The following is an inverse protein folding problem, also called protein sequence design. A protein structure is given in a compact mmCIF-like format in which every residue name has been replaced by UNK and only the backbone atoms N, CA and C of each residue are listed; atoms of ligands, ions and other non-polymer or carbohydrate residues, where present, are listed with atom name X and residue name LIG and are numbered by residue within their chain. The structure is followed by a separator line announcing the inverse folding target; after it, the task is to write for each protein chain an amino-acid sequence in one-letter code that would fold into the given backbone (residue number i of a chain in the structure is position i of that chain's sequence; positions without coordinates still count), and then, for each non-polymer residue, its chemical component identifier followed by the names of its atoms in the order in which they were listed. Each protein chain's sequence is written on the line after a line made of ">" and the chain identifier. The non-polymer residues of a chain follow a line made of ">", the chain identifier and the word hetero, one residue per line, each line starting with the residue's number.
data_IF_779433570670
#
_entry.id   IF_779433570670
#
_cell.length_a   1.000
_cell.length_b   1.000
_cell.length_c   1.000
_cell.angle_alpha   90.00
_cell.angle_beta   90.00
_cell.angle_gamma   90.00
#
_symmetry.space_group_name_H-M   'P 1'
#
loop_
_entity.id
_entity.type
_entity.pdbx_description
1 polymer ?
#
# COMPACT_ATOMS: atom_id res chain seq x y z
N UNK A 1 16.74 13.95 2.14
CA UNK A 1 15.57 13.87 1.72
C UNK A 1 14.63 13.31 1.24
N UNK A 2 14.33 12.90 0.40
CA UNK A 2 13.89 11.80 -0.80
C UNK A 2 13.88 9.98 0.24
N UNK A 3 15.59 9.85 0.85
CA UNK A 3 15.40 8.77 1.77
C UNK A 3 14.88 8.52 2.80
N UNK A 4 14.80 10.18 4.08
CA UNK A 4 13.96 10.22 4.85
C UNK A 4 12.59 9.74 4.69
N UNK A 5 11.96 10.41 3.90
CA UNK A 5 10.47 10.58 3.36
C UNK A 5 10.21 8.62 2.53
N UNK A 6 11.03 8.13 2.05
CA UNK A 6 10.89 6.63 1.55
C UNK A 6 10.93 5.84 3.33
N UNK A 7 11.61 5.99 4.04
CA UNK A 7 11.89 5.29 5.21
C UNK A 7 10.77 5.67 6.55
N UNK A 8 10.21 7.14 6.47
CA UNK A 8 9.31 7.28 7.24
C UNK A 8 7.98 6.53 6.74
N UNK A 9 7.80 6.50 5.10
CA UNK A 9 6.48 5.81 4.79
C UNK A 9 6.45 4.60 5.01
N UNK A 10 7.71 3.81 4.71
CA UNK A 10 8.00 2.51 5.08
C UNK A 10 7.57 1.82 6.64
N UNK A 11 7.85 3.24 7.43
CA UNK A 11 7.71 3.01 8.82
C UNK A 11 6.21 3.14 9.22
N UNK A 12 5.69 3.93 8.85
CA UNK A 12 4.02 4.10 8.97
C UNK A 12 3.62 2.58 8.67
N UNK A 13 3.51 2.11 7.45
CA UNK A 13 3.15 0.85 6.79
C UNK A 13 3.15 -0.43 7.71
N UNK A 14 4.85 0.30 8.48
CA UNK A 14 4.92 -1.48 9.30
C UNK A 14 4.16 -1.21 10.49
N UNK A 15 3.77 -0.01 10.96
CA UNK A 15 3.05 0.13 12.87
C UNK A 15 1.59 -0.25 12.03
N UNK A 16 1.24 -0.02 10.56
CA UNK A 16 0.11 -0.84 10.53
C UNK A 16 -0.09 -2.10 10.14
N UNK A 17 0.84 -2.94 10.38
CA UNK A 17 1.26 -4.34 9.89
C UNK A 17 1.20 -4.94 11.16
N UNK A 18 2.28 -4.29 12.05
CA UNK A 18 2.56 -4.63 13.39
C UNK A 18 0.90 -4.64 13.90
N UNK A 19 0.37 -3.53 14.01
CA UNK A 19 -0.89 -3.50 14.56
C UNK A 19 -2.44 -4.10 14.00
N UNK A 20 -2.11 -4.42 13.05
CA UNK A 20 -3.21 -5.31 12.08
C UNK A 20 -2.58 -6.81 12.83
N UNK A 21 -1.35 -7.18 12.75
CA UNK A 21 -0.75 -8.79 13.62
C UNK A 21 -1.35 -8.85 14.96
N UNK A 22 -1.60 -7.77 15.85
CA UNK A 22 -1.48 -8.03 17.25
C UNK A 22 -2.88 -7.72 17.36
N UNK A 23 -3.85 -7.18 16.48
CA UNK A 23 -5.51 -7.77 16.86
C UNK A 23 -5.99 -8.70 16.47
N UNK A 24 -5.13 -9.85 15.51
CA UNK A 24 -5.48 -10.80 15.10
C UNK A 24 -4.00 -11.55 15.43
N UNK A 25 -3.96 -12.53 16.91
CA UNK A 25 -2.95 -12.81 17.02
C UNK A 25 -3.15 -14.32 16.35
N UNK A 26 -3.94 -14.78 16.23
CA UNK A 26 -4.25 -16.32 15.44
C UNK A 26 -3.76 -16.77 13.95
N UNK A 27 -4.31 -17.21 12.82
CA UNK A 27 -4.31 -17.40 11.35
C UNK A 27 -4.72 -15.71 10.96
N UNK A 28 -3.69 -15.45 10.05
CA UNK A 28 -3.92 -14.49 9.39
C UNK A 28 -2.81 -14.14 7.89
N UNK A 29 -3.33 -13.58 6.86
CA UNK A 29 -2.85 -13.31 5.68
C UNK A 29 -2.43 -11.94 5.74
N UNK A 30 -1.18 -11.47 5.42
CA UNK A 30 -0.70 -10.42 5.14
C UNK A 30 -0.08 -10.58 3.11
N UNK A 31 -1.26 -9.93 2.54
CA UNK A 31 -0.88 -9.58 1.31
C UNK A 31 -0.04 -8.22 0.79
N UNK A 32 1.19 -8.39 0.27
CA UNK A 32 1.81 -7.09 -0.38
C UNK A 32 1.94 -7.29 -1.36
N UNK A 33 1.35 -6.42 -2.63
CA UNK A 33 1.14 -6.02 -3.93
C UNK A 33 2.15 -4.99 -4.25
N UNK A 34 3.09 -5.28 -5.28
CA UNK A 34 4.02 -4.72 -5.94
C UNK A 34 4.86 -3.91 -5.39
N UNK A 35 5.27 -5.48 -4.17
CA UNK A 35 6.48 -5.06 -3.19
C UNK A 35 7.65 -5.29 -3.59
N UNK A 36 8.13 -5.25 -4.56
CA UNK A 36 9.23 -4.71 -5.32
C UNK A 36 10.72 -5.61 -4.24
N UNK A 37 11.61 -4.39 -4.13
CA UNK A 37 12.62 -4.26 -3.14
C UNK A 37 12.13 -4.50 -1.84
N UNK A 38 11.59 -4.38 -1.19
CA UNK A 38 10.99 -3.84 -0.35
C UNK A 38 10.82 -6.02 1.00
N UNK A 39 12.17 -5.04 1.89
CA UNK A 39 12.13 -6.47 2.58
C UNK A 39 11.31 -6.71 4.20
N UNK A 40 10.56 -5.86 4.07
CA UNK A 40 9.24 -5.90 5.16
C UNK A 40 9.14 -6.94 5.85
N UNK A 41 8.46 -8.20 5.31
CA UNK A 41 8.90 -9.39 5.86
C UNK A 41 9.99 -9.86 6.27
N UNK A 42 10.99 -9.55 6.40
CA UNK A 42 12.38 -9.37 6.91
C UNK A 42 12.43 -8.86 8.26
N UNK A 43 11.53 -7.92 8.72
CA UNK A 43 11.70 -6.84 9.44
C UNK A 43 10.34 -6.58 10.67
N UNK A 44 9.47 -6.70 10.10
CA UNK A 44 7.57 -7.16 10.43
C UNK A 44 8.41 -8.52 11.16
N UNK A 45 7.63 -8.50 12.84
CA UNK A 45 7.63 -10.04 13.07
C UNK A 45 5.85 -10.11 13.01
N UNK A 46 6.30 -11.48 11.96
CA UNK A 46 5.09 -11.84 11.63
C UNK A 46 4.37 -13.59 11.97
N UNK A 47 5.99 -14.04 12.01
CA UNK A 47 5.69 -15.56 12.60
C UNK A 47 4.97 -16.08 13.17
N UNK A 48 4.19 -16.90 12.76
CA UNK A 48 3.06 -17.99 13.96
C UNK A 48 2.35 -18.98 12.97
N UNK A 49 1.97 -19.61 13.77
CA UNK A 49 0.91 -20.51 13.44
C UNK A 49 -0.03 -20.22 12.64
N UNK A 50 -0.47 -20.77 11.45
CA UNK A 50 -1.43 -20.43 10.76
C UNK A 50 -1.06 -18.77 10.04
N UNK A 51 -0.11 -18.02 10.27
CA UNK A 51 0.57 -16.76 9.47
C UNK A 51 0.94 -17.37 8.17
N UNK A 52 0.55 -16.27 7.27
CA UNK A 52 0.57 -16.41 5.99
C UNK A 52 1.28 -14.84 5.04
N UNK A 53 2.46 -15.02 5.28
CA UNK A 53 2.89 -13.36 4.14
C UNK A 53 3.19 -13.68 2.47
N UNK A 54 2.49 -12.99 1.74
CA UNK A 54 2.39 -13.20 0.32
C UNK A 54 3.13 -11.83 0.35
N UNK A 55 4.28 -12.14 -0.26
CA UNK A 55 5.10 -11.12 -1.41
C UNK A 55 4.46 -11.03 -2.79
N UNK A 56 3.83 -9.88 -3.70
CA UNK A 56 3.26 -10.12 -4.94
C UNK A 56 3.98 -9.16 -5.77
N UNK A 57 4.39 -9.24 -7.22
CA UNK A 57 5.08 -8.46 -7.66
C UNK A 57 4.47 -9.43 -9.43
N UNK A 58 4.96 -8.37 -10.30
CA UNK A 58 5.51 -8.95 -11.66
C UNK A 58 6.91 -9.89 -11.97
N UNK A 59 6.41 -10.78 -12.69
CA UNK A 59 7.45 -12.09 -13.13
C UNK A 59 8.98 -11.03 -12.57
N UNK A 60 9.15 -10.26 -13.87
CA UNK A 60 11.01 -9.44 -14.01
C UNK A 60 11.09 -8.96 -12.09
N UNK A 61 10.43 -8.67 -11.44
CA UNK A 61 10.60 -8.36 -10.41
C UNK A 61 10.85 -9.44 -9.35
N UNK A 62 10.27 -10.66 -9.53
CA UNK A 62 10.15 -11.47 -8.73
C UNK A 62 11.19 -12.49 -9.18
N UNK A 63 12.12 -12.45 -10.03
CA UNK A 63 12.88 -13.19 -10.50
C UNK A 63 14.42 -12.53 -10.13
N UNK A 64 14.09 -11.00 -9.79
CA UNK A 64 15.51 -10.31 -9.66
C UNK A 64 15.33 -10.79 -8.18
N UNK A 65 14.02 -10.89 -7.56
CA UNK A 65 14.61 -11.17 -5.82
C UNK A 65 14.64 -12.03 -5.69
N UNK A 66 14.70 -13.17 -6.48
CA UNK A 66 15.40 -14.47 -6.19
C UNK A 66 16.38 -14.61 -5.70
N UNK A 67 17.52 -13.99 -6.72
CA UNK A 67 18.20 -13.58 -7.13
C UNK A 67 19.36 -12.86 -6.06
N UNK A 68 18.57 -12.02 -5.62
CA UNK A 68 19.63 -10.47 -4.44
C UNK A 68 18.64 -10.85 -3.04
N UNK A 69 17.40 -11.24 -3.06
CA UNK A 69 17.26 -11.28 -1.86
C UNK A 69 17.34 -12.47 -1.10
N UNK A 70 17.21 -13.01 0.07
CA UNK A 70 17.37 -13.84 1.12
C UNK A 70 15.48 -14.42 1.40
N UNK A 71 15.07 -15.30 1.09
CA UNK A 71 13.93 -15.37 1.96
C UNK A 71 13.27 -15.06 3.93
N UNK A 72 12.77 -14.81 3.71
CA UNK A 72 12.49 -14.39 5.31
C UNK A 72 12.62 -15.55 5.84
N UNK A 73 13.07 -15.23 7.40
CA UNK A 73 12.22 -16.36 8.53
C UNK A 73 10.98 -16.63 8.76
N UNK A 74 10.65 -17.75 8.49
CA UNK A 74 9.12 -17.86 8.61
C UNK A 74 8.44 -18.59 10.16
N UNK A 75 9.52 -18.93 10.90
CA UNK A 75 9.47 -19.60 11.63
C UNK A 75 8.05 -20.70 11.77
N UNK A 76 7.16 -20.52 12.59
CA UNK A 76 6.26 -21.82 12.31
C UNK A 76 4.72 -21.16 11.24
N UNK A 77 5.31 -20.19 10.25
CA UNK A 77 4.44 -19.78 9.45
C UNK A 77 4.86 -20.05 8.00
N UNK A 78 3.91 -19.18 7.15
CA UNK A 78 4.67 -19.84 5.71
C UNK A 78 4.49 -18.29 4.94
N UNK A 79 5.84 -18.47 3.85
CA UNK A 79 5.70 -17.05 3.28
C UNK A 79 5.70 -17.79 1.75
N UNK A 80 4.71 -16.74 1.22
CA UNK A 80 4.87 -17.13 -0.57
C UNK A 80 5.39 -15.55 -1.35
N UNK A 81 6.56 -16.19 -2.15
CA UNK A 81 6.29 -15.06 -3.38
C UNK A 81 5.67 -15.57 -4.65
N UNK A 82 5.08 -14.75 -4.94
CA UNK A 82 3.68 -14.62 -6.95
C UNK A 82 3.97 -14.12 -7.29
N UNK A 83 3.63 -13.65 -8.60
CA UNK A 83 3.64 -12.97 -9.95
C UNK A 83 2.58 -12.84 -10.28
N UNK A 84 1.31 -12.14 -9.62
CA UNK A 84 -0.25 -11.93 -9.88
C UNK A 84 -0.31 -11.40 -10.98
N UNK A 85 -1.15 -11.95 -12.29
CA UNK A 85 -1.88 -10.42 -13.18
C UNK A 85 -3.23 -9.86 -12.08
N UNK A 86 -2.59 -8.60 -11.56
CA UNK A 86 -3.40 -7.72 -10.87
C UNK A 86 -4.60 -7.44 -11.54
N UNK A 87 -4.84 -7.63 -13.08
CA UNK A 87 -5.54 -7.35 -13.90
C UNK A 87 -7.01 -8.40 -14.10
N UNK A 88 -6.33 -9.54 -13.97
CA UNK A 88 -7.13 -10.82 -14.09
C UNK A 88 -8.30 -11.14 -13.01
N UNK A 89 -9.28 -10.91 -13.06
CA UNK A 89 -10.70 -10.89 -12.59
C UNK A 89 -10.30 -13.04 -11.77
N UNK A 90 -10.12 -13.44 -11.96
CA UNK A 90 -9.54 -14.68 -10.96
C UNK A 90 -8.06 -15.08 -10.39
N UNK A 91 -7.22 -13.80 -10.62
CA UNK A 91 -5.91 -13.64 -9.74
C UNK A 91 -5.98 -14.18 -8.64
N UNK A 92 -6.88 -13.76 -7.45
CA UNK A 92 -6.88 -14.02 -6.23
C UNK A 92 -7.51 -15.74 -5.75
N UNK A 93 -8.19 -16.44 -6.68
CA UNK A 93 -8.63 -17.66 -6.53
C UNK A 93 -7.43 -18.62 -7.11
N UNK A 94 -6.99 -17.93 -8.68
CA UNK A 94 -5.90 -18.70 -9.03
C UNK A 94 -4.08 -19.00 -7.98
N UNK A 95 -4.32 -18.21 -7.16
CA UNK A 95 -3.14 -17.24 -6.51
C UNK A 95 -3.39 -18.41 -5.09
N UNK A 96 -4.89 -18.64 -5.16
CA UNK A 96 -4.81 -19.78 -3.48
C UNK A 96 -5.09 -18.93 -2.59
N UNK A 97 -5.46 -17.62 -2.54
CA UNK A 97 -5.51 -16.80 -1.33
C UNK A 97 -6.25 -16.97 -0.49
N UNK A 98 -5.88 -17.64 0.92
CA UNK A 98 -6.90 -18.10 1.78
C UNK A 98 -8.22 -16.99 2.41
N UNK A 99 -8.86 -17.56 2.53
CA UNK A 99 -10.85 -16.92 2.78
C UNK A 99 -11.12 -17.64 4.14
N UNK A 100 -10.20 -18.12 5.18
CA UNK A 100 -10.62 -18.44 6.41
C UNK A 100 -10.00 -18.01 7.43
N UNK A 101 -9.47 -16.88 7.11
CA UNK A 101 -8.52 -16.18 7.98
C UNK A 101 -8.46 -14.06 7.82
N UNK A 102 -8.32 -13.51 8.71
CA UNK A 102 -8.09 -12.30 8.36
C UNK A 102 -6.66 -11.80 7.57
N UNK A 103 -7.61 -10.55 6.80
CA UNK A 103 -6.58 -10.28 5.52
C UNK A 103 -6.03 -8.53 5.94
N UNK A 104 -4.95 -8.74 5.97
CA UNK A 104 -4.05 -7.31 5.30
C UNK A 104 -3.35 -7.41 4.01
N UNK A 105 -4.47 -6.67 3.66
CA UNK A 105 -3.74 -5.93 1.80
C UNK A 105 -2.51 -4.48 2.18
N UNK A 106 -1.76 -4.69 1.66
CA UNK A 106 -0.56 -3.40 1.89
C UNK A 106 -0.13 -3.78 -0.02
N UNK A 107 0.41 -2.12 -0.17
CA UNK A 107 0.78 -1.66 -1.45
C UNK A 107 1.20 -0.32 -1.16
N UNK A 108 2.15 -0.23 -1.60
CA UNK A 108 3.05 1.30 -1.48
C UNK A 108 3.69 1.60 -3.37
N UNK A 109 3.73 2.88 -3.36
CA UNK A 109 4.47 2.99 -4.79
C UNK A 109 3.14 2.49 -5.75
N UNK A 110 1.98 1.91 -5.98
CA UNK A 110 1.88 1.81 -7.16
C UNK A 110 0.96 2.05 -7.43
N UNK A 111 -0.63 2.65 -6.52
CA UNK A 111 -1.42 3.50 -7.35
C UNK A 111 -1.00 4.44 -8.12
N UNK A 112 -0.21 5.48 -8.28
CA UNK A 112 0.62 6.44 -8.94
C UNK A 112 0.28 5.97 -10.26
N UNK A 113 1.11 4.50 -11.02
CA UNK A 113 1.49 3.93 -11.91
C UNK A 113 0.04 3.17 -12.36
N UNK A 114 -0.85 3.34 -11.81
CA UNK A 114 -1.98 2.74 -12.14
C UNK A 114 -2.99 3.65 -12.92
N UNK A 115 -3.42 3.81 -13.85
CA UNK A 115 -5.37 4.38 -14.02
C UNK A 115 -5.95 3.90 -13.49
N UNK A 116 -7.46 4.66 -13.27
CA UNK A 116 -8.26 4.81 -12.32
C UNK A 116 -8.97 4.02 -12.50
N UNK A 117 -9.08 3.14 -13.85
CA UNK A 117 -10.21 1.96 -14.06
C UNK A 117 -9.02 0.73 -13.05
N UNK A 118 -7.89 0.91 -13.63
CA UNK A 118 -7.23 -0.22 -12.96
C UNK A 118 -7.24 -0.26 -11.40
N UNK A 119 -6.95 0.76 -10.85
CA UNK A 119 -7.01 1.01 -9.18
C UNK A 119 -8.38 0.31 -8.73
N UNK A 120 -9.47 0.91 -9.42
CA UNK A 120 -11.02 0.63 -8.61
C UNK A 120 -10.98 -0.87 -9.40
N UNK A 121 -10.64 -1.07 -10.22
CA UNK A 121 -10.92 -2.61 -10.69
C UNK A 121 -10.17 -3.35 -9.65
N UNK A 122 -8.87 -3.30 -9.35
CA UNK A 122 -8.13 -3.72 -8.28
C UNK A 122 -8.93 -3.77 -6.80
N UNK A 123 -9.11 -2.68 -6.22
CA UNK A 123 -9.97 -2.54 -4.70
C UNK A 123 -11.28 -3.65 -5.30
N UNK A 124 -11.86 -3.37 -6.19
CA UNK A 124 -13.47 -4.05 -6.61
C UNK A 124 -12.81 -5.67 -6.44
N UNK A 125 -12.00 -6.54 -7.14
CA UNK A 125 -11.76 -7.55 -6.79
C UNK A 125 -11.31 -7.93 -5.01
N UNK A 126 -10.73 -7.17 -5.02
CA UNK A 126 -10.20 -7.49 -3.73
C UNK A 126 -10.85 -7.49 -2.42
N UNK A 127 -11.74 -6.60 -2.75
CA UNK A 127 -13.19 -6.41 -1.84
C UNK A 127 -14.58 -7.30 -1.85
N UNK A 128 -14.37 -7.49 -3.32
CA UNK A 128 -15.52 -8.74 -3.72
C UNK A 128 -15.01 -9.98 -3.37
N UNK A 129 -13.89 -10.63 -3.57
CA UNK A 129 -13.42 -11.73 -3.31
C UNK A 129 -13.43 -12.37 -1.70
N UNK A 130 -13.10 -11.41 -0.93
CA UNK A 130 -13.13 -11.70 0.32
C UNK A 130 -14.46 -11.28 0.98
N UNK A 131 -15.36 -10.13 0.81
CA UNK A 131 -16.60 -10.37 1.10
C UNK A 131 -17.43 -11.43 1.56
N UNK A 132 -17.77 -11.79 -0.11
CA UNK A 132 -18.12 -12.96 -0.57
C UNK A 132 -18.29 -14.05 0.13
N UNK A 133 -17.08 -14.36 1.02
CA UNK A 133 -17.16 -15.17 1.77
C UNK A 133 -16.80 -14.90 3.02
N UNK A 134 -17.16 -13.90 3.48
CA UNK A 134 -17.42 -13.59 5.03
C UNK A 134 -16.03 -12.91 5.99
N UNK A 135 -14.95 -12.77 4.88
CA UNK A 135 -14.05 -12.26 5.66
C UNK A 135 -13.41 -10.99 5.62
N UNK A 136 -13.37 -10.56 7.09
CA UNK A 136 -12.69 -9.07 7.29
C UNK A 136 -11.16 -8.55 6.52
N UNK A 137 -11.11 -7.92 6.03
CA UNK A 137 -9.96 -7.17 5.69
C UNK A 137 -9.55 -5.55 5.61
N UNK A 138 -8.70 -5.41 5.81
CA UNK A 138 -7.92 -3.53 5.63
C UNK A 138 -6.61 -3.81 4.71
N UNK A 139 -7.15 -2.83 4.41
CA UNK A 139 -6.23 -2.00 2.91
C UNK A 139 -5.36 -0.93 3.85
N UNK A 140 -4.38 -1.00 3.28
CA UNK A 140 -2.80 0.31 3.53
C UNK A 140 -2.35 0.14 2.56
N UNK A 141 -2.67 1.52 1.92
CA UNK A 141 -1.59 2.17 0.86
C UNK A 141 -1.50 3.69 0.85
N UNK A 142 -0.20 4.17 0.00
CA UNK A 142 -0.34 5.25 -0.24
C UNK A 142 -0.78 5.84 -1.50
N UNK A 143 -1.26 7.34 -1.55
CA UNK A 143 -1.16 7.65 -3.34
C UNK A 143 -1.35 9.38 -2.92
N UNK A 144 -0.49 9.40 -4.01
CA UNK A 144 -0.20 11.28 -4.70
C UNK A 144 -1.68 11.83 -4.63
N UNK A 145 -1.44 12.96 -4.32
CA UNK A 145 -2.62 13.87 -4.89
C UNK A 145 -2.49 14.57 -5.82
N UNK A 146 -3.35 15.44 -6.38
CA UNK A 146 -3.23 16.08 -7.77
C UNK A 146 -2.31 17.47 -7.70
N UNK A 147 -1.85 17.89 -6.67
CA UNK A 147 -0.80 18.66 -6.99
C UNK A 147 0.43 18.19 -6.75
N UNK A 148 0.78 17.18 -6.33
CA UNK A 148 2.20 16.41 -6.26
C UNK A 148 2.36 16.06 -7.69
N UNK A 149 0.60 14.75 -8.04
CA UNK A 149 0.89 14.58 -9.61
C UNK A 149 1.26 15.25 -10.64
N UNK A 150 0.45 17.10 -10.58
CA UNK A 150 0.82 18.00 -11.64
C UNK A 150 2.06 18.11 -11.65
N UNK A 151 2.82 18.42 -10.37
CA UNK A 151 4.24 18.82 -10.12
C UNK A 151 5.29 17.89 -10.50
N UNK A 152 5.28 16.86 -9.79
CA UNK A 152 5.93 15.28 -10.32
C UNK A 152 5.89 15.35 -12.07
N UNK A 153 4.97 15.10 -12.76
CA UNK A 153 4.30 15.30 -13.73
C UNK A 153 5.03 16.37 -14.79
N UNK A 154 5.43 17.12 -14.21
CA UNK A 154 6.35 18.89 -15.03
C UNK A 154 7.68 18.64 -14.75
N UNK A 155 8.21 18.67 -13.40
CA UNK A 155 9.73 18.68 -13.58
C UNK A 155 9.93 17.38 -13.20
N UNK A 156 9.55 15.84 -13.50
CA UNK A 156 9.99 14.87 -13.86
C UNK A 156 9.74 14.11 -14.67
N UNK A 157 9.37 14.72 -15.38
CA UNK A 157 8.72 14.31 -17.08
C UNK A 157 10.18 13.97 -17.80
N UNK A 158 10.81 14.14 -17.49
CA UNK A 158 12.18 13.43 -17.94
C UNK A 158 13.04 12.09 -17.42
N UNK A 159 12.61 11.87 -16.72
CA UNK A 159 12.61 11.19 -15.81
C UNK A 159 12.07 9.58 -15.60
N UNK A 160 10.76 10.39 -15.97
CA UNK A 160 9.59 9.63 -15.83
C UNK A 160 9.55 8.67 -17.01
N UNK A 161 10.27 9.46 -18.51
CA UNK A 161 10.52 9.00 -19.48
C UNK A 161 11.82 8.33 -19.67
N UNK A 162 12.56 8.19 -19.02
CA UNK A 162 13.96 7.32 -19.14
C UNK A 162 13.61 5.96 -18.52
N UNK A 163 12.57 6.21 -17.13
CA UNK A 163 12.08 4.79 -16.68
C UNK A 163 11.12 4.29 -17.54
N UNK A 164 10.69 4.70 -18.25
CA UNK A 164 9.09 4.19 -18.73
C UNK A 164 8.02 4.23 -18.12
N UNK A 165 8.20 5.25 -17.06
CA UNK A 165 6.79 5.12 -16.17
C UNK A 165 6.19 6.54 -16.60
N UNK A 166 4.67 6.74 -16.24
CA UNK A 166 3.84 7.56 -15.84
C UNK A 166 3.00 7.93 -14.71
N UNK A 167 2.55 9.14 -14.06
CA UNK A 167 1.59 8.89 -13.02
C UNK A 167 0.58 9.10 -14.18
N UNK A 168 -0.46 8.07 -13.24
CA UNK A 168 -2.15 8.23 -14.61
C UNK A 168 -2.86 8.23 -13.20
N UNK A 169 -2.52 8.43 -12.10
CA UNK A 169 -3.56 8.74 -10.80
C UNK A 169 -3.31 9.21 -9.68
N UNK A 170 -4.12 10.04 -9.09
CA UNK A 170 -4.02 11.08 -7.64
C UNK A 170 -5.44 10.38 -6.71
N UNK A 171 -5.66 10.72 -5.97
CA UNK A 171 -6.06 10.57 -4.66
C UNK A 171 -6.45 11.93 -4.04
N UNK A 172 -7.30 12.87 -4.47
CA UNK A 172 -7.56 14.52 -3.18
C UNK A 172 -8.10 14.02 -1.95
N UNK A 173 -9.93 13.08 -2.40
CA UNK A 173 -10.45 12.50 -1.58
C UNK A 173 -10.93 10.97 -0.80
N UNK A 174 -10.04 10.62 0.21
CA UNK A 174 -10.24 9.47 0.39
C UNK A 174 -11.72 8.55 0.39
N UNK A 175 -12.45 9.45 0.40
CA UNK A 175 -13.81 9.01 0.39
C UNK A 175 -14.28 8.67 -0.63
N UNK A 176 -13.74 9.14 -1.97
CA UNK A 176 -14.19 8.88 -3.61
C UNK A 176 -14.51 8.02 -4.00
N UNK A 177 -13.58 6.33 -3.03
CA UNK A 177 -13.36 5.13 -2.72
C UNK A 177 -14.61 4.13 -2.40
N UNK A 178 -15.16 4.88 -1.39
CA UNK A 178 -16.14 3.93 -0.94
C UNK A 178 -17.54 4.33 -1.89
N UNK A 179 -17.38 5.28 -2.77
CA UNK A 179 -18.41 5.28 -3.68
C UNK A 179 -18.10 4.43 -4.78
N UNK A 180 -16.89 4.30 -5.05
CA UNK A 180 -16.42 3.27 -6.88
C UNK A 180 -16.49 2.12 -6.03
N UNK A 181 -16.01 1.88 -4.99
CA UNK A 181 -15.53 0.35 -4.56
C UNK A 181 -17.03 -0.07 -3.91
N UNK A 182 -17.83 -0.65 -3.90
CA UNK A 182 -18.61 -0.94 -3.19
C UNK A 182 -18.53 -1.99 -2.11
N UNK A 183 -18.71 -1.84 -0.76
CA UNK A 183 -18.39 -2.37 0.50
C UNK A 183 -16.87 -2.11 1.22
N UNK A 184 -16.51 -1.29 0.60
CA UNK A 184 -14.85 -0.48 1.28
C UNK A 184 -15.40 0.62 2.27
N UNK A 185 -14.73 0.95 3.03
CA UNK A 185 -15.08 2.02 4.20
C UNK A 185 -13.59 2.26 4.13
N UNK A 186 -13.41 3.74 4.47
CA UNK A 186 -12.58 4.51 4.55
C UNK A 186 -12.18 4.60 6.26
N UNK A 187 -11.38 4.53 6.35
CA UNK A 187 -10.92 4.28 8.34
C UNK A 187 -10.57 5.33 8.66
N UNK A 188 -9.11 5.50 8.02
CA UNK A 188 -8.38 6.68 9.19
C UNK A 188 -7.17 7.24 7.08
N UNK A 189 -6.63 8.38 7.77
CA UNK A 189 -5.14 8.86 6.86
C UNK A 189 -4.44 8.38 8.12
N UNK A 190 -3.27 7.20 7.35
CA UNK A 190 -2.03 6.74 8.27
C UNK A 190 -1.00 8.28 8.54
N UNK A 191 -1.02 9.04 7.34
CA UNK A 191 -0.23 9.98 7.48
C UNK A 191 -0.42 10.94 6.07
N UNK A 192 -0.32 12.35 5.75
CA UNK A 192 -0.16 13.51 4.80
C UNK A 192 1.22 13.16 4.58
N UNK A 193 1.47 13.60 3.59
CA UNK A 193 2.76 13.77 2.92
C UNK A 193 3.95 14.63 3.16
N UNK A 194 3.04 15.70 4.02
CA UNK A 194 3.92 17.14 5.15
C UNK A 194 4.75 16.14 6.14
N UNK A 195 3.74 15.08 6.70
CA UNK A 195 4.16 14.40 7.64
C UNK A 195 5.83 13.24 7.64
N UNK A 196 6.37 12.88 6.34
CA UNK A 196 7.18 12.39 6.33
C UNK A 196 8.31 13.58 6.44
N UNK A 197 8.31 14.87 6.04
CA UNK A 197 9.48 15.13 6.36
C UNK A 197 9.82 16.09 7.22
N UNK A 198 8.96 16.03 8.34
CA UNK A 198 9.56 16.38 9.89
C UNK A 198 10.35 16.54 10.01
N UNK A 199 11.97 16.53 10.19
CA UNK A 199 12.57 16.33 11.07
C UNK A 199 13.21 18.06 11.76
N UNK A 200 13.20 17.94 12.93
CA UNK A 200 14.56 19.61 13.14
C UNK A 200 13.68 20.54 13.20
N UNK A 201 13.89 21.97 13.48
CA UNK A 201 12.76 23.37 13.71
C UNK A 201 12.06 23.33 12.45
N UNK A 202 12.54 23.64 11.45
CA UNK A 202 11.84 23.02 10.40
C UNK A 202 10.64 22.42 9.86
N UNK A 203 10.60 20.90 9.98
CA UNK A 203 10.04 20.35 10.91
C UNK A 203 8.43 20.74 11.24
N UNK A 204 8.99 21.22 12.49
CA UNK A 204 7.74 21.77 12.91
C UNK A 204 6.61 22.50 12.62
N UNK A 205 7.63 23.96 11.17
CA UNK A 205 6.83 24.77 10.76
C UNK A 205 6.11 24.20 9.92
N UNK A 206 6.70 23.21 9.07
CA UNK A 206 6.15 22.91 8.17
C UNK A 206 5.18 21.93 8.44
N UNK A 207 4.90 21.53 9.94
CA UNK A 207 4.10 20.11 10.10
C UNK A 207 2.95 21.18 10.41
N UNK A 208 2.96 22.11 10.75
CA UNK A 208 2.56 23.80 11.20
C UNK A 208 1.44 24.12 10.21
N UNK A 209 2.22 24.45 9.06
CA UNK A 209 1.73 24.80 7.89
C UNK A 209 0.79 23.95 7.19
N UNK A 210 1.22 22.34 7.40
CA UNK A 210 0.24 21.41 6.81
C UNK A 210 -1.04 21.04 7.80
N UNK A 211 -0.75 21.42 9.00
CA UNK A 211 -1.96 21.37 9.68
C UNK A 211 -2.98 22.36 9.41
N UNK A 212 -2.49 23.84 9.23
CA UNK A 212 -3.50 25.20 8.83
C UNK A 212 -3.92 24.45 7.51
N UNK A 213 -3.08 23.52 6.42
CA UNK A 213 -3.87 23.49 5.25
C UNK A 213 -4.46 22.39 5.23
N UNK A 214 -4.58 21.62 6.38
CA UNK A 214 -5.11 20.57 6.22
C UNK A 214 -6.89 21.47 7.29
N UNK A 215 -7.17 22.66 7.81
CA UNK A 215 -8.51 22.88 8.15
C UNK A 215 -8.88 23.14 7.44
N UNK A 216 -8.68 23.36 5.74
CA UNK A 216 -9.08 23.90 4.62
C UNK A 216 -8.59 22.88 3.45
N UNK A 217 -8.63 21.51 3.87
CA UNK A 217 -8.92 20.05 3.05
C UNK A 217 -7.65 20.54 1.89
N UNK A 218 -6.51 21.14 1.99
CA UNK A 218 -5.59 21.06 0.51
C UNK A 218 -4.37 20.01 0.79
N UNK A 219 -4.25 19.74 1.52
CA UNK A 219 -3.12 18.30 2.20
C UNK A 219 -3.59 17.19 1.34
N UNK A 220 -4.89 17.31 1.26
CA UNK A 220 -6.06 15.71 0.46
C UNK A 220 -4.72 15.92 -0.98
N UNK A 221 -4.32 17.08 -1.61
CA UNK A 221 -3.80 17.82 -3.03
C UNK A 221 -2.50 16.94 -2.81
N UNK A 222 -1.55 17.11 -1.94
CA UNK A 222 -0.23 16.69 -1.31
C UNK A 222 -0.23 14.65 -1.92
N UNK A 223 -1.42 14.17 -1.23
CA UNK A 223 -1.20 12.74 -0.88
C UNK A 223 -0.82 12.50 0.32
N UNK A 224 -1.25 11.17 0.75
CA UNK A 224 -0.61 10.42 1.86
C UNK A 224 -0.65 8.61 1.58
N UNK A 225 -1.13 8.08 3.15
CA UNK A 225 -1.45 6.79 3.51
C UNK A 225 -2.59 6.65 4.04
N UNK A 226 -3.41 5.98 3.37
CA UNK A 226 -4.77 5.43 3.63
C UNK A 226 -5.12 4.45 4.40
N UNK A 227 -5.47 4.20 5.08
CA UNK A 227 -6.50 2.89 5.62
C UNK A 227 -8.40 2.77 5.25
N UNK A 228 -8.54 1.92 4.98
CA UNK A 228 -9.73 1.07 4.77
C UNK A 228 -10.09 -0.45 5.28
N UNK A 229 -11.45 -0.57 5.05
CA UNK A 229 -11.63 -2.04 6.15
C UNK A 229 -12.84 -2.46 4.97
N UNK A 230 -12.85 -3.68 5.37
CA UNK A 230 -14.20 -4.27 3.74
C UNK A 230 -14.35 -5.40 4.60
#
# INVERSE_FOLDING_TARGET
>A
MFASSVSMRARMLDICTEQFLRRNPGPATVLHLACGMDSRSMRVKWQGEGRLWIDADRQDVIELREQVMKEPDRGKGEYRLLYPNIHDDAWLSNCKIPTDRPVLILFEGLTPYLTPDEVYGLLRRIVNYFRQRGVYGEIRFDAVGSLTYYTASFFLNSTFKLMGTRFNYYLDDPRTLEQKVPGLKFKERIFGTPDLLVFGFLGWVVGFLGWVADLFGLTGRIGGGYGYEF
#
